data_IF_150374868789
#
_entry.id   IF_150374868789
#
_cell.length_a   1.000
_cell.length_b   1.000
_cell.length_c   1.000
_cell.angle_alpha   90.00
_cell.angle_beta   90.00
_cell.angle_gamma   90.00
#
_symmetry.space_group_name_H-M   'P 1'
#
loop_
_entity.id
_entity.type
_entity.pdbx_description
1 polymer ?
#
# COMPACT_ATOMS: atom_id res chain seq x y z
N UNK A 1 -16.63 12.99 64.20
CA UNK A 1 -17.66 14.01 64.50
C UNK A 1 -18.01 15.06 63.91
N UNK A 2 -19.01 14.93 62.60
CA UNK A 2 -20.57 15.20 62.94
C UNK A 2 -20.63 16.95 63.36
N UNK A 3 -21.42 17.94 63.07
CA UNK A 3 -22.96 18.29 62.23
C UNK A 3 -22.66 19.75 61.24
N UNK A 4 -23.07 19.05 60.31
CA UNK A 4 -24.71 19.67 60.11
C UNK A 4 -24.71 21.34 59.81
N UNK A 5 -25.25 21.70 58.92
CA UNK A 5 -25.98 21.95 57.95
C UNK A 5 -26.71 23.48 57.84
N UNK A 6 -27.53 24.58 57.27
CA UNK A 6 -28.55 24.57 56.19
C UNK A 6 -28.48 26.08 55.52
N UNK A 7 -28.61 25.83 54.40
CA UNK A 7 -29.91 26.21 53.37
C UNK A 7 -30.33 27.75 53.38
N UNK A 8 -30.59 27.41 51.85
CA UNK A 8 -32.10 28.28 51.16
C UNK A 8 -31.80 28.46 49.74
N UNK A 9 -32.44 28.46 48.83
CA UNK A 9 -34.15 27.91 48.54
C UNK A 9 -34.24 28.65 47.58
N UNK A 10 -35.25 27.79 46.25
CA UNK A 10 -36.01 28.01 45.28
C UNK A 10 -35.64 27.76 43.82
N UNK A 11 -36.18 26.49 43.91
CA UNK A 11 -37.75 25.94 43.18
C UNK A 11 -38.30 26.78 41.87
N UNK A 12 -38.49 25.88 40.85
CA UNK A 12 -40.06 24.74 40.55
C UNK A 12 -40.04 24.81 39.30
N UNK A 13 -39.58 23.76 38.47
CA UNK A 13 -40.31 23.72 37.20
C UNK A 13 -40.80 22.18 36.71
N UNK A 14 -41.75 21.13 36.81
CA UNK A 14 -42.35 20.34 36.24
C UNK A 14 -43.43 20.46 34.88
N UNK A 15 -42.93 19.61 34.49
CA UNK A 15 -44.47 19.23 32.81
C UNK A 15 -44.15 19.33 31.75
N UNK A 16 -43.91 17.91 31.05
CA UNK A 16 -44.47 16.99 31.65
C UNK A 16 -44.65 16.02 30.11
N UNK A 17 -45.09 14.69 30.19
CA UNK A 17 -46.04 13.95 28.98
C UNK A 17 -44.83 13.53 27.58
N UNK A 18 -44.59 12.65 27.29
CA UNK A 18 -45.37 11.18 27.21
C UNK A 18 -46.46 10.74 25.89
N UNK A 19 -45.65 9.94 24.92
CA UNK A 19 -46.16 9.13 24.29
C UNK A 19 -45.99 8.51 23.48
N UNK A 20 -46.20 7.12 22.68
CA UNK A 20 -45.51 6.05 22.33
C UNK A 20 -45.70 5.91 20.41
N UNK A 21 -44.99 4.67 20.34
CA UNK A 21 -45.11 4.52 18.96
C UNK A 21 -44.99 5.40 17.50
N UNK A 22 -44.05 4.87 17.07
CA UNK A 22 -44.93 3.89 15.76
C UNK A 22 -43.57 2.85 14.90
N UNK A 23 -43.55 1.35 15.06
CA UNK A 23 -42.98 0.68 13.93
C UNK A 23 -43.55 1.00 12.63
N UNK A 24 -42.93 1.60 11.69
CA UNK A 24 -43.80 1.46 10.58
C UNK A 24 -42.48 0.77 9.61
N UNK A 25 -43.02 -0.51 8.93
CA UNK A 25 -42.00 -1.34 8.18
C UNK A 25 -42.63 -0.53 6.37
N UNK A 26 -41.48 -0.59 5.91
CA UNK A 26 -41.65 -0.15 4.44
C UNK A 26 -40.25 -1.13 3.97
N UNK A 27 -41.12 -2.30 3.43
CA UNK A 27 -40.38 -3.05 2.67
C UNK A 27 -40.36 -2.92 1.25
N UNK A 28 -39.04 -3.28 0.43
CA UNK A 28 -39.05 -3.01 -1.07
C UNK A 28 -39.04 -2.76 -2.33
N UNK A 29 -38.07 -2.32 -3.39
CA UNK A 29 -37.88 -2.67 -4.27
C UNK A 29 -38.42 -1.52 -5.34
N UNK A 30 -37.01 -0.84 -6.11
CA UNK A 30 -36.72 -0.68 -7.03
C UNK A 30 -36.93 0.97 -7.99
N UNK A 31 -35.78 1.26 -8.65
CA UNK A 31 -35.46 1.66 -9.83
C UNK A 31 -35.93 3.48 -10.19
N UNK A 32 -35.06 3.99 -10.46
CA UNK A 32 -34.63 5.11 -11.61
C UNK A 32 -34.88 6.62 -11.12
N UNK A 33 -33.70 7.44 -11.20
CA UNK A 33 -33.47 8.32 -11.87
C UNK A 33 -32.76 9.45 -10.46
N UNK A 34 -31.30 9.46 -11.66
CA UNK A 34 -30.46 11.14 -11.37
C UNK A 34 -30.29 11.75 -10.13
N UNK A 35 -29.26 11.86 -9.71
CA UNK A 35 -27.93 12.91 -9.64
C UNK A 35 -28.38 13.59 -8.64
N UNK A 36 -27.55 13.58 -7.08
CA UNK A 36 -27.60 15.11 -6.47
C UNK A 36 -26.78 14.05 -5.10
N UNK A 37 -25.34 14.39 -5.43
CA UNK A 37 -24.13 14.40 -3.56
C UNK A 37 -24.93 15.64 -2.92
N UNK A 38 -25.02 15.00 -1.92
CA UNK A 38 -24.51 14.93 -0.22
C UNK A 38 -24.71 13.94 0.81
N UNK A 39 -23.33 13.11 0.23
CA UNK A 39 -23.29 11.99 1.77
C UNK A 39 -22.13 12.31 1.97
N UNK A 40 -22.47 12.60 2.88
CA UNK A 40 -21.56 12.82 4.56
C UNK A 40 -21.29 11.72 4.56
N UNK A 41 -19.41 11.63 4.72
CA UNK A 41 -18.84 10.59 4.82
C UNK A 41 -18.50 10.31 6.34
N UNK A 42 -19.08 9.53 6.82
CA UNK A 42 -19.16 9.23 7.94
C UNK A 42 -17.95 7.96 7.67
N UNK A 43 -17.00 8.59 8.40
CA UNK A 43 -15.79 6.94 8.82
C UNK A 43 -16.64 5.83 9.62
N UNK A 44 -17.42 5.44 8.57
CA UNK A 44 -17.33 3.91 9.22
C UNK A 44 -16.02 3.08 8.60
N UNK A 45 -15.23 2.78 9.49
CA UNK A 45 -14.17 1.12 9.38
C UNK A 45 -14.65 0.58 8.60
N UNK A 46 -15.00 0.53 7.53
CA UNK A 46 -15.52 -0.18 6.62
C UNK A 46 -14.64 -1.55 6.33
N UNK A 47 -14.46 -2.83 7.56
CA UNK A 47 -13.41 -3.59 7.17
C UNK A 47 -13.84 -4.17 5.72
N UNK A 48 -12.79 -4.20 4.50
CA UNK A 48 -12.49 -4.20 3.82
C UNK A 48 -12.88 -5.49 3.13
N UNK A 49 -13.91 -6.21 3.20
CA UNK A 49 -14.08 -7.98 2.40
C UNK A 49 -13.36 -8.06 0.91
N UNK A 50 -12.94 -7.06 0.17
CA UNK A 50 -11.93 -7.36 -1.15
C UNK A 50 -10.74 -6.59 -1.21
N UNK A 51 -9.79 -7.38 -1.18
CA UNK A 51 -8.36 -5.97 -1.53
C UNK A 51 -7.96 -6.90 -2.48
N UNK A 52 -8.52 -7.04 -3.35
CA UNK A 52 -7.91 -7.18 -5.10
C UNK A 52 -8.05 -6.02 -5.49
N UNK A 53 -7.22 -5.68 -6.72
CA UNK A 53 -7.06 -4.63 -7.55
C UNK A 53 -6.02 -3.66 -7.26
N UNK A 54 -5.49 -2.70 -7.94
CA UNK A 54 -4.61 -1.57 -7.52
C UNK A 54 -4.49 -0.97 -6.01
N UNK A 55 -3.03 -1.60 -5.92
CA UNK A 55 -2.65 -1.03 -4.46
C UNK A 55 -2.61 0.68 -4.33
N UNK A 56 -2.86 1.28 -3.18
CA UNK A 56 -3.20 2.78 -2.93
C UNK A 56 -2.66 2.92 -1.65
N UNK A 57 -1.41 3.62 -1.49
CA UNK A 57 -1.12 4.01 -0.39
C UNK A 57 -1.91 5.26 -0.14
N UNK A 58 -3.09 5.77 0.79
CA UNK A 58 -3.35 6.84 1.40
C UNK A 58 -3.03 8.48 1.86
N UNK A 59 -1.45 8.07 2.32
CA UNK A 59 -1.15 8.77 2.97
C UNK A 59 0.85 9.55 2.63
N UNK A 60 0.87 10.69 2.44
CA UNK A 60 2.35 11.00 1.79
C UNK A 60 2.53 12.22 2.65
N UNK A 61 3.85 12.28 3.46
CA UNK A 61 4.14 13.78 3.64
C UNK A 61 5.10 14.89 2.73
N UNK A 62 4.33 15.79 2.02
CA UNK A 62 4.50 16.37 1.01
C UNK A 62 4.78 17.97 1.80
N UNK A 63 5.75 17.83 2.85
CA UNK A 63 5.99 18.75 3.51
C UNK A 63 7.51 19.44 3.22
N UNK A 64 8.30 18.69 2.60
CA UNK A 64 9.35 18.95 1.81
C UNK A 64 9.41 20.39 0.22
N UNK A 65 8.22 20.16 -0.22
CA UNK A 65 7.92 21.55 -1.12
C UNK A 65 7.46 20.61 -2.24
N UNK A 66 7.13 21.44 -3.37
CA UNK A 66 6.60 21.21 -4.52
C UNK A 66 7.20 19.90 -5.40
N UNK A 67 6.97 19.11 -5.74
CA UNK A 67 7.65 17.55 -6.12
C UNK A 67 8.11 18.55 -7.68
N UNK A 68 9.12 17.63 -7.77
CA UNK A 68 9.86 17.83 -9.02
C UNK A 68 10.23 16.73 -10.24
N UNK A 69 9.92 16.67 -11.04
CA UNK A 69 10.46 15.05 -12.02
C UNK A 69 11.67 15.61 -11.63
N UNK A 70 12.74 14.13 -12.25
CA UNK A 70 14.23 13.87 -12.54
C UNK A 70 14.09 14.71 -13.50
N UNK A 71 15.20 15.47 -14.44
CA UNK A 71 15.68 15.23 -15.38
C UNK A 71 17.17 14.83 -16.06
N UNK A 72 17.78 14.78 -17.08
CA UNK A 72 18.64 14.33 -17.07
C UNK A 72 20.19 14.79 -16.44
N UNK A 73 19.91 16.27 -16.32
CA UNK A 73 20.99 16.96 -15.24
C UNK A 73 20.45 16.83 -14.33
N UNK A 74 19.48 16.40 -13.44
CA UNK A 74 19.40 17.00 -12.05
C UNK A 74 18.48 15.98 -11.22
N UNK A 75 17.80 15.00 -9.91
CA UNK A 75 17.82 14.20 -9.54
C UNK A 75 16.16 14.57 -9.22
N UNK A 76 15.02 13.74 -9.21
CA UNK A 76 14.16 14.55 -8.68
C UNK A 76 14.09 15.04 -6.89
N UNK A 77 13.35 16.05 -7.31
CA UNK A 77 13.39 16.58 -5.59
C UNK A 77 11.86 16.91 -5.08
N UNK A 78 12.05 17.11 -3.74
CA UNK A 78 10.68 17.38 -2.89
C UNK A 78 9.28 16.02 -3.07
N UNK A 79 10.52 14.63 -3.65
CA UNK A 79 9.24 13.08 -3.55
C UNK A 79 8.33 13.51 -2.26
N UNK A 80 7.23 12.95 -2.35
CA UNK A 80 6.07 12.90 -1.41
C UNK A 80 6.78 11.63 -0.47
N UNK A 81 7.45 11.61 0.49
CA UNK A 81 7.72 10.59 1.37
C UNK A 81 6.36 9.84 2.27
N UNK A 82 5.88 8.85 1.64
CA UNK A 82 5.04 7.48 2.49
C UNK A 82 5.02 7.27 3.73
N UNK A 83 3.85 7.89 4.32
CA UNK A 83 3.89 7.63 5.44
C UNK A 83 3.45 5.82 6.12
N UNK A 84 3.53 5.80 7.27
CA UNK A 84 3.69 4.27 7.31
C UNK A 84 2.06 4.42 7.77
N UNK A 85 1.13 3.21 7.38
CA UNK A 85 -0.29 2.90 7.62
C UNK A 85 0.04 2.38 9.35
N UNK A 86 -1.32 2.91 10.49
CA UNK A 86 -1.50 2.45 11.42
C UNK A 86 -1.52 0.74 11.79
N UNK A 87 -2.13 0.49 10.79
CA UNK A 87 -2.49 -0.77 10.72
C UNK A 87 -1.67 -1.71 10.45
N UNK A 88 -0.72 -1.58 9.58
CA UNK A 88 0.01 -2.84 9.43
C UNK A 88 0.87 -3.16 10.06
N UNK A 89 0.98 -3.40 11.11
CA UNK A 89 1.49 -4.35 12.28
C UNK A 89 0.31 -4.98 12.72
N UNK A 90 -0.34 -5.15 12.59
CA UNK A 90 -1.55 -5.84 12.97
C UNK A 90 -1.64 -7.44 12.50
N UNK A 91 -1.72 -7.89 13.25
CA UNK A 91 -1.83 -9.61 12.78
C UNK A 91 -3.63 -9.62 11.99
N UNK A 92 -3.54 -8.76 10.89
CA UNK A 92 -5.13 -9.43 10.54
C UNK A 92 -4.53 -9.12 8.55
N UNK A 93 -5.25 -9.24 7.93
CA UNK A 93 -5.47 -9.40 6.26
C UNK A 93 -5.28 -8.02 6.12
N UNK A 94 -5.88 -7.12 6.46
CA UNK A 94 -5.94 -5.22 6.67
C UNK A 94 -4.13 -5.48 6.82
N UNK A 95 -3.55 -5.82 7.73
CA UNK A 95 -2.34 -5.34 8.52
C UNK A 95 -1.11 -5.51 7.24
N UNK A 96 -1.30 -7.23 7.01
CA UNK A 96 -0.60 -7.61 5.70
C UNK A 96 -0.90 -6.87 4.39
N UNK A 97 -1.97 -6.71 4.05
CA UNK A 97 -2.11 -5.68 2.45
C UNK A 97 -1.61 -4.32 2.89
N UNK A 98 -1.86 -3.65 4.53
CA UNK A 98 -0.89 -2.42 4.35
C UNK A 98 0.44 -2.44 4.67
N UNK A 99 0.94 -3.47 5.02
CA UNK A 99 2.55 -3.98 4.88
C UNK A 99 2.65 -4.37 3.85
N UNK A 100 2.48 -4.96 2.59
CA UNK A 100 2.74 -5.25 1.40
C UNK A 100 2.45 -3.76 0.81
N UNK A 101 1.67 -2.94 0.77
CA UNK A 101 1.64 -1.48 0.29
C UNK A 101 2.11 -0.60 0.65
N UNK A 102 2.76 -0.37 1.83
CA UNK A 102 3.86 0.35 2.75
C UNK A 102 5.02 0.25 1.76
N UNK A 103 5.59 -1.92 1.62
CA UNK A 103 6.94 -1.62 0.87
C UNK A 103 6.88 -1.29 -0.39
N UNK A 104 5.69 -1.49 -1.20
CA UNK A 104 5.63 -1.03 -2.48
C UNK A 104 5.92 0.28 -2.78
N UNK A 105 5.10 1.75 -2.30
CA UNK A 105 5.53 3.00 -1.85
C UNK A 105 6.83 2.67 -1.43
N UNK A 106 7.91 2.59 -0.55
CA UNK A 106 8.99 2.61 0.16
C UNK A 106 9.74 2.35 -0.81
N UNK A 107 9.87 1.20 -1.88
CA UNK A 107 10.35 0.95 -3.23
C UNK A 107 10.70 1.81 -3.87
N UNK A 108 9.46 2.35 -4.64
CA UNK A 108 9.24 3.67 -5.30
C UNK A 108 9.96 4.65 -4.89
N UNK A 109 9.66 4.95 -3.51
CA UNK A 109 10.07 6.56 -2.93
C UNK A 109 11.87 6.13 -3.02
N UNK A 110 12.75 5.22 -2.52
CA UNK A 110 13.97 4.81 -2.92
C UNK A 110 14.47 4.51 -4.51
N UNK A 111 13.55 4.29 -5.81
CA UNK A 111 14.08 4.67 -6.68
C UNK A 111 14.11 6.12 -7.13
N UNK A 112 12.83 6.88 -6.45
CA UNK A 112 13.04 8.82 -6.86
C UNK A 112 13.77 9.45 -6.08
N UNK A 113 14.26 8.90 -5.02
CA UNK A 113 15.17 9.79 -4.07
C UNK A 113 16.71 8.95 -3.98
N UNK A 114 16.44 7.78 -4.12
CA UNK A 114 17.67 6.54 -3.63
C UNK A 114 18.02 6.76 -1.75
N UNK A 115 17.22 7.14 -1.38
CA UNK A 115 16.67 6.82 0.15
C UNK A 115 15.98 5.61 0.79
N UNK A 116 16.65 4.36 1.38
CA UNK A 116 16.19 3.71 1.69
C UNK A 116 15.36 3.41 2.97
N UNK A 117 16.01 4.32 3.80
CA UNK A 117 14.95 4.20 5.09
C UNK A 117 13.79 3.43 4.98
N UNK A 118 12.58 3.66 4.33
CA UNK A 118 11.64 3.09 4.27
C UNK A 118 11.73 1.73 3.95
N UNK A 119 12.53 1.13 3.23
CA UNK A 119 12.91 0.05 2.79
C UNK A 119 13.46 -0.87 4.46
N UNK A 120 14.14 -0.24 5.11
CA UNK A 120 14.92 -0.95 6.08
C UNK A 120 13.39 -1.03 7.55
N UNK A 121 12.24 -0.19 7.15
CA UNK A 121 11.31 0.00 8.18
C UNK A 121 9.92 -0.89 7.43
N UNK A 122 10.05 -1.40 6.57
CA UNK A 122 9.13 -1.67 5.96
C UNK A 122 9.00 -3.69 6.06
N UNK A 123 8.11 -3.98 5.95
CA UNK A 123 7.57 -5.38 5.93
C UNK A 123 8.68 -6.52 5.45
N UNK A 124 9.69 -5.96 4.27
CA UNK A 124 10.48 -6.78 3.82
C UNK A 124 11.62 -7.92 4.56
N UNK A 125 11.34 -8.98 3.97
CA UNK A 125 12.26 -9.97 4.85
C UNK A 125 13.65 -9.57 5.07
N UNK A 126 14.12 -10.14 5.92
CA UNK A 126 15.89 -9.16 6.59
C UNK A 126 16.68 -9.87 4.79
N UNK A 127 16.65 -11.15 4.46
CA UNK A 127 16.82 -11.82 3.43
C UNK A 127 16.92 -11.44 2.15
N UNK A 128 15.85 -10.54 2.08
CA UNK A 128 15.25 -9.73 0.45
C UNK A 128 15.62 -8.49 0.48
N UNK A 129 15.64 -7.95 2.07
CA UNK A 129 16.29 -6.94 2.53
C UNK A 129 17.73 -6.34 1.90
N UNK A 130 18.43 -7.73 2.44
CA UNK A 130 19.86 -7.51 2.02
C UNK A 130 20.19 -7.91 0.70
N UNK A 131 19.66 -8.80 -0.36
CA UNK A 131 19.43 -8.67 -1.49
C UNK A 131 18.90 -7.87 -2.47
N UNK A 132 18.11 -6.56 -1.91
CA UNK A 132 17.62 -5.06 -2.41
C UNK A 132 19.00 -4.30 -2.43
N UNK A 133 19.10 -4.13 -1.21
CA UNK A 133 19.87 -3.24 -0.43
C UNK A 133 21.16 -3.50 -1.10
N UNK A 134 21.95 -4.74 -1.60
CA UNK A 134 23.26 -4.87 -2.19
C UNK A 134 23.12 -5.26 -3.71
N UNK A 135 22.17 -4.87 -4.16
CA UNK A 135 21.76 -5.08 -5.71
C UNK A 135 22.32 -3.62 -6.74
N UNK A 136 22.59 -4.04 -7.82
CA UNK A 136 23.55 -2.48 -8.08
C UNK A 136 22.90 -1.43 -8.31
N UNK A 137 21.22 -1.55 -8.77
CA UNK A 137 20.31 -0.38 -8.94
C UNK A 137 20.42 0.28 -7.20
N UNK A 138 20.26 0.03 -6.26
CA UNK A 138 19.82 0.54 -5.23
C UNK A 138 21.75 1.17 -4.36
N UNK A 139 22.59 0.38 -4.88
CA UNK A 139 24.20 0.79 -4.39
C UNK A 139 24.38 1.90 -5.09
N UNK A 140 23.63 1.63 -5.99
CA UNK A 140 24.01 3.32 -7.43
C UNK A 140 22.91 4.43 -7.00
N UNK A 141 21.98 4.52 -6.35
CA UNK A 141 20.76 5.24 -6.17
C UNK A 141 21.26 5.81 -5.01
N UNK A 142 21.75 4.90 -4.08
CA UNK A 142 22.27 5.46 -2.85
C UNK A 142 23.52 6.41 -2.52
N UNK A 143 24.22 6.17 -3.98
CA UNK A 143 25.71 6.78 -3.98
C UNK A 143 25.27 8.64 -4.53
N UNK A 144 23.74 9.04 -4.72
CA UNK A 144 23.43 10.14 -4.90
C UNK A 144 23.49 10.61 -6.11
N UNK A 145 24.46 10.04 -7.29
CA UNK A 145 25.14 10.31 -8.38
C UNK A 145 23.95 9.51 -9.40
N UNK A 146 23.05 8.76 -9.08
CA UNK A 146 22.66 7.99 -9.81
C UNK A 146 20.64 8.08 -10.46
N UNK A 147 20.32 8.55 -11.18
CA UNK A 147 18.83 8.04 -10.24
C UNK A 147 18.33 8.05 -12.37
N UNK A 148 16.77 8.26 -11.97
CA UNK A 148 15.65 7.29 -12.95
C UNK A 148 14.94 8.62 -13.25
N UNK A 149 14.76 8.55 -14.70
CA UNK A 149 13.82 9.48 -15.14
C UNK A 149 12.46 9.31 -14.50
N UNK A 150 11.81 8.84 -14.47
CA UNK A 150 10.13 8.59 -13.80
C UNK A 150 9.88 7.06 -13.16
N UNK A 151 10.49 6.67 -11.85
CA UNK A 151 10.49 4.72 -11.92
C UNK A 151 8.93 4.97 -11.11
N UNK A 152 8.41 4.06 -11.57
CA UNK A 152 6.96 3.68 -10.98
C UNK A 152 6.65 2.67 -10.47
N UNK A 153 6.20 1.88 -9.65
CA UNK A 153 5.55 0.60 -9.17
C UNK A 153 4.37 0.85 -8.83
N UNK A 154 3.34 -0.22 -10.07
CA UNK A 154 2.30 -0.53 -9.48
C UNK A 154 1.95 -1.71 -9.02
N UNK A 155 1.52 -1.97 -8.11
CA UNK A 155 1.06 -3.89 -7.44
C UNK A 155 -0.51 -3.41 -7.60
N UNK A 156 -0.75 -4.73 -8.35
CA UNK A 156 -2.86 -5.43 -8.32
C UNK A 156 -2.49 -6.87 -7.40
N UNK A 157 -3.72 -6.79 -6.69
CA UNK A 157 -3.59 -8.38 -5.81
C UNK A 157 -4.58 -8.64 -6.90
N UNK A 158 -4.20 -9.92 -7.09
CA UNK A 158 -4.98 -11.10 -7.84
C UNK A 158 -6.36 -11.53 -7.34
N UNK A 159 -6.10 -11.67 -6.19
CA UNK A 159 -7.30 -12.78 -5.23
C UNK A 159 -7.38 -11.39 -3.98
N UNK A 160 -8.80 -11.76 -3.53
CA UNK A 160 -9.33 -10.74 -2.55
C UNK A 160 -9.17 -10.77 -1.19
N UNK A 161 -8.15 -11.77 -1.22
CA UNK A 161 -7.87 -12.24 0.01
C UNK A 161 -6.69 -12.97 0.24
N UNK A 162 -5.28 -12.56 0.97
CA UNK A 162 -4.12 -14.35 1.21
C UNK A 162 -4.87 -15.49 1.47
N UNK A 163 -4.03 -16.56 0.80
CA UNK A 163 -4.59 -17.88 1.32
C UNK A 163 -3.24 -18.33 2.66
N UNK A 164 -4.12 -18.93 3.50
CA UNK A 164 -3.19 -18.78 4.63
C UNK A 164 -3.04 -20.58 4.70
N UNK A 165 -2.11 -20.89 4.99
CA UNK A 165 -0.97 -22.53 5.56
C UNK A 165 -0.05 -22.47 6.37
N UNK A 166 -0.27 -22.91 7.04
CA UNK A 166 0.69 -23.34 8.77
C UNK A 166 0.78 -22.34 8.55
N UNK A 167 0.52 -21.28 9.07
CA UNK A 167 0.73 -19.82 9.81
C UNK A 167 1.26 -19.02 8.53
N UNK A 168 1.80 -19.74 7.11
CA UNK A 168 1.91 -18.90 6.21
C UNK A 168 1.24 -18.19 5.40
N UNK A 169 0.73 -16.90 4.75
CA UNK A 169 0.41 -16.23 4.35
C UNK A 169 0.92 -16.30 2.36
N UNK A 170 0.27 -16.62 1.39
CA UNK A 170 0.49 -16.54 0.60
C UNK A 170 -0.62 -15.76 -0.64
N UNK A 171 0.11 -14.59 -1.30
CA UNK A 171 -0.80 -13.74 -2.21
C UNK A 171 -0.25 -13.30 -2.75
N UNK A 172 -0.84 -13.75 -4.24
CA UNK A 172 -0.62 -13.25 -5.46
C UNK A 172 -0.59 -11.81 -5.89
N UNK A 173 0.34 -11.12 -6.23
CA UNK A 173 0.66 -9.93 -7.05
C UNK A 173 0.90 -9.54 -7.91
N UNK A 174 0.41 -8.95 -9.63
CA UNK A 174 1.16 -8.18 -10.21
C UNK A 174 1.72 -7.21 -9.77
N UNK A 175 2.80 -6.72 -10.32
CA UNK A 175 4.55 -5.56 -10.22
C UNK A 175 4.51 -5.21 -11.56
N UNK A 176 3.85 -4.18 -11.90
CA UNK A 176 4.47 -3.37 -13.07
C UNK A 176 5.27 -2.48 -12.54
N UNK A 177 6.59 -2.41 -12.75
CA UNK A 177 7.71 -1.58 -12.89
C UNK A 177 8.29 -0.93 -13.82
N UNK A 178 8.15 0.57 -13.94
CA UNK A 178 8.54 1.73 -14.91
C UNK A 178 9.60 2.11 -14.74
N UNK A 179 10.84 2.36 -15.39
CA UNK A 179 12.03 3.00 -14.60
C UNK A 179 12.05 4.26 -15.96
N UNK A 180 11.28 4.61 -16.56
CA UNK A 180 11.84 5.47 -16.94
C UNK A 180 11.73 5.80 -18.36
N UNK A 181 12.10 6.52 -19.38
CA UNK A 181 12.83 6.92 -20.77
C UNK A 181 14.52 6.47 -20.99
N UNK A 182 14.80 7.24 -19.35
CA UNK A 182 16.00 6.98 -19.32
C UNK A 182 16.47 7.01 -18.18
N UNK A 183 17.86 6.72 -17.39
CA UNK A 183 19.10 6.81 -16.36
C UNK A 183 19.86 7.63 -16.33
N UNK A 184 20.47 7.99 -15.32
CA UNK A 184 21.82 8.84 -15.06
C UNK A 184 22.58 8.34 -14.27
N UNK A 185 23.64 8.27 -14.60
CA UNK A 185 24.98 7.36 -13.51
C UNK A 185 26.23 8.52 -14.49
N UNK A 186 26.41 9.39 -12.70
CA UNK A 186 27.57 9.79 -12.43
C UNK A 186 27.38 10.76 -13.64
N UNK A 187 26.63 11.48 -14.06
CA UNK A 187 26.53 12.47 -14.80
C UNK A 187 26.08 12.16 -16.29
N UNK A 188 26.63 10.60 -16.83
CA UNK A 188 26.45 10.23 -17.71
C UNK A 188 24.60 9.84 -17.96
N UNK A 189 23.91 9.74 -19.43
CA UNK A 189 22.96 9.65 -19.55
C UNK A 189 22.64 8.42 -20.84
N UNK A 190 21.89 7.41 -19.78
CA UNK A 190 21.40 6.35 -20.52
C UNK A 190 19.89 6.20 -20.84
N UNK A 191 20.21 6.26 -22.21
CA UNK A 191 18.45 6.42 -22.98
C UNK A 191 18.41 4.50 -22.74
N UNK A 192 17.00 4.23 -22.13
CA UNK A 192 16.56 2.72 -22.15
C UNK A 192 15.65 2.62 -23.34
N UNK A 193 15.66 1.73 -24.51
CA UNK A 193 15.11 1.20 -25.63
C UNK A 193 13.41 0.55 -24.78
N UNK A 194 12.31 0.64 -25.24
CA UNK A 194 11.53 0.58 -24.81
C UNK A 194 10.81 -1.01 -23.76
N UNK A 195 11.40 -2.00 -24.62
CA UNK A 195 11.42 -3.11 -23.80
C UNK A 195 12.11 -3.44 -22.67
N UNK A 196 13.25 -1.90 -22.30
CA UNK A 196 13.52 -2.06 -21.12
C UNK A 196 13.06 -1.35 -20.23
N UNK A 197 12.20 0.24 -20.55
CA UNK A 197 11.29 0.75 -19.65
C UNK A 197 10.25 0.58 -18.45
N UNK A 198 9.80 -0.31 -18.87
CA UNK A 198 8.54 -1.50 -18.32
C UNK A 198 8.81 -2.68 -18.30
N UNK A 199 8.37 -3.37 -17.34
CA UNK A 199 8.55 -4.81 -16.66
C UNK A 199 7.65 -5.15 -15.82
N UNK A 200 6.87 -6.23 -16.55
CA UNK A 200 5.32 -6.83 -15.32
C UNK A 200 6.11 -8.00 -14.69
N UNK A 201 5.81 -8.20 -13.25
CA UNK A 201 5.96 -9.47 -12.78
C UNK A 201 5.03 -10.00 -12.08
N UNK A 202 4.67 -11.35 -11.91
CA UNK A 202 4.02 -11.95 -11.07
C UNK A 202 4.54 -12.39 -10.14
N UNK A 203 4.06 -11.58 -8.70
CA UNK A 203 5.17 -11.95 -7.66
C UNK A 203 3.42 -12.80 -6.47
N UNK A 204 4.29 -14.14 -5.83
CA UNK A 204 3.42 -14.64 -4.98
C UNK A 204 3.82 -14.12 -3.50
N UNK A 205 3.55 -13.18 -2.64
CA UNK A 205 3.88 -12.97 -1.74
C UNK A 205 3.44 -14.01 -0.80
N UNK A 206 4.99 -14.46 0.01
CA UNK A 206 5.05 -15.40 1.13
C UNK A 206 5.23 -14.29 1.93
N UNK A 207 4.37 -14.25 3.25
CA UNK A 207 4.58 -13.69 4.68
C UNK A 207 3.99 -14.60 6.08
N UNK A 208 5.00 -13.66 7.07
CA UNK A 208 4.88 -14.96 8.34
C UNK A 208 4.66 -13.54 9.25
N UNK A 209 3.59 -13.77 10.32
CA UNK A 209 3.18 -12.51 11.24
C UNK A 209 4.33 -13.28 12.93
N UNK A 210 5.27 -12.61 13.05
CA UNK A 210 5.66 -12.88 14.87
C UNK A 210 6.20 -11.49 15.32
N UNK A 211 6.19 -11.55 16.49
CA UNK A 211 6.68 -10.13 17.09
C UNK A 211 6.21 -9.15 16.92
N UNK A 212 4.68 -8.67 16.60
CA UNK A 212 3.85 -7.67 16.28
C UNK A 212 4.27 -7.48 15.42
N UNK A 213 5.03 -8.00 14.12
CA UNK A 213 5.49 -7.54 12.96
C UNK A 213 5.19 -8.63 11.54
N UNK A 214 5.02 -7.98 10.19
CA UNK A 214 5.33 -8.78 9.31
C UNK A 214 6.29 -8.86 8.99
N UNK A 215 6.71 -10.14 8.60
CA UNK A 215 8.17 -10.52 7.44
C UNK A 215 7.72 -10.99 6.14
N UNK A 216 7.84 -10.25 4.86
CA UNK A 216 7.13 -10.26 3.62
C UNK A 216 8.58 -10.80 2.50
N UNK A 217 8.40 -11.96 2.30
CA UNK A 217 9.43 -12.42 1.52
C UNK A 217 8.26 -12.66 -0.06
N UNK A 218 9.11 -13.49 -1.13
CA UNK A 218 9.04 -14.15 -2.28
C UNK A 218 9.05 -12.79 -3.60
N UNK A 219 10.16 -11.75 -3.41
CA UNK A 219 10.45 -11.19 -4.37
C UNK A 219 11.19 -11.80 -5.54
N UNK A 220 12.13 -12.67 -4.70
CA UNK A 220 13.11 -13.60 -5.77
C UNK A 220 13.22 -14.92 -5.93
N UNK A 221 12.19 -15.77 -5.35
CA UNK A 221 11.48 -16.89 -5.46
C UNK A 221 11.31 -17.08 -7.07
N UNK A 222 12.24 -18.03 -7.20
CA UNK A 222 12.11 -18.82 -8.70
C UNK A 222 11.00 -18.86 -8.67
N UNK A 223 9.56 -18.41 -9.31
CA UNK A 223 8.77 -19.11 -9.67
C UNK A 223 8.38 -20.05 -11.06
N UNK A 224 8.31 -21.11 -10.76
CA UNK A 224 8.66 -22.32 -12.14
C UNK A 224 8.46 -21.81 -13.04
N UNK A 225 9.41 -21.78 -14.21
CA UNK A 225 9.15 -21.63 -15.40
C UNK A 225 7.92 -22.72 -15.65
N UNK A 226 6.95 -21.45 -15.97
CA UNK A 226 5.73 -22.24 -17.50
C UNK A 226 6.64 -22.87 -18.50
N UNK A 227 6.77 -24.28 -18.01
CA UNK A 227 6.84 -25.22 -19.31
C UNK A 227 5.55 -25.33 -19.61
N UNK A 228 5.50 -24.58 -20.72
CA UNK A 228 4.35 -25.18 -21.65
C UNK A 228 4.75 -25.29 -22.87
N UNK A 229 5.81 -26.60 -22.78
CA UNK A 229 6.32 -27.69 -23.61
C UNK A 229 4.94 -27.98 -24.26
N UNK A 230 4.43 -28.00 -25.15
CA UNK A 230 3.54 -28.46 -26.17
C UNK A 230 4.10 -28.13 -27.68
N UNK A 231 5.09 -28.90 -28.24
CA UNK A 231 5.15 -29.27 -29.20
C UNK A 231 5.14 -30.54 -29.61
N UNK A 232 4.30 -31.85 -29.12
CA UNK A 232 4.50 -32.95 -29.88
C UNK A 232 3.28 -33.31 -30.79
N UNK A 233 4.04 -33.07 -31.97
CA UNK A 233 3.77 -34.23 -33.49
C UNK A 233 5.36 -34.42 -33.95
N UNK A 234 5.71 -35.42 -34.38
CA UNK A 234 6.47 -36.29 -34.99
C UNK A 234 5.47 -36.75 -36.26
N UNK A 235 6.41 -36.61 -37.27
CA UNK A 235 6.08 -38.08 -38.96
C UNK A 235 5.12 -37.70 -38.96
N UNK A 236 5.50 -37.19 -40.47
CA UNK A 236 5.69 -37.94 -41.97
C UNK A 236 5.92 -37.03 -43.09
#
# INVERSE_FOLDING_TARGET
MLTTSVSRRGALGVLGLGSAAFLAACSSSNSNGNGGDSGTSASSTSTRSDYSGEAKIDKFDTSAGTYELATRETPAKNVPKPIKPENMNENSVAGLYSSIVFLGAALQYALQTGDVSLIKESAMSDEDKERTLSGALFAELQGGKSWLADPKIVMNFEDAKPKEENGTYTWPVTVNVTRGEYGVHDGEVVDFPEEQQKRTQKINFTAKYDNNKWSVGGFYETGGSDSSASHDTQDS
#
